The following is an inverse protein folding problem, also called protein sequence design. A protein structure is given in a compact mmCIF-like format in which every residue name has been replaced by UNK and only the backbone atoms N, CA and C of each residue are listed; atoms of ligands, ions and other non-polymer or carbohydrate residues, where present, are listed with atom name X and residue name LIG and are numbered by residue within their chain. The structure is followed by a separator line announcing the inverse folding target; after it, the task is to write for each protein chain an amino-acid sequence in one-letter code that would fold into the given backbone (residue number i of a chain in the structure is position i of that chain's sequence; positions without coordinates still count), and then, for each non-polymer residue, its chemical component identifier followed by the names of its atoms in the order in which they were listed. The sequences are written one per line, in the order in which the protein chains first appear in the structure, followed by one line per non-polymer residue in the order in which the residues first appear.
data_IF_609346504759
#
_entry.id   IF_609346504759
#
_cell.length_a   1.000
_cell.length_b   1.000
_cell.length_c   1.000
_cell.angle_alpha   90.00
_cell.angle_beta   90.00
_cell.angle_gamma   90.00
#
_symmetry.space_group_name_H-M   'P 1'
#
loop_
_entity.id
_entity.type
_entity.pdbx_description
1 polymer ?
#
# COMPACT_ATOMS: atom_id res chain seq x y z
N UNK A 1 -74.21 18.82 -7.12
CA UNK A 1 -72.55 18.43 -7.72
C UNK A 1 -71.86 18.97 -7.86
N UNK A 2 -70.61 18.96 -7.43
CA UNK A 2 -69.06 19.51 -8.18
C UNK A 2 -68.20 20.20 -6.86
N UNK A 3 -67.78 19.47 -5.81
CA UNK A 3 -66.90 19.81 -5.24
C UNK A 3 -65.85 20.74 -4.41
N UNK A 4 -65.47 20.70 -3.10
CA UNK A 4 -65.12 20.75 -2.51
C UNK A 4 -63.31 21.19 -2.47
N UNK A 5 -62.68 22.38 -2.71
CA UNK A 5 -61.34 21.70 -2.51
C UNK A 5 -60.98 23.07 -1.85
N UNK A 6 -60.67 22.82 -0.16
CA UNK A 6 -59.81 23.49 0.70
C UNK A 6 -58.69 23.34 0.80
N UNK A 7 -58.13 24.64 0.46
CA UNK A 7 -56.32 24.29 -0.05
C UNK A 7 -55.86 24.51 1.46
N UNK A 8 -55.86 23.40 2.13
CA UNK A 8 -55.27 23.54 3.47
C UNK A 8 -53.77 24.07 3.61
N UNK A 9 -53.37 25.23 4.25
CA UNK A 9 -52.14 26.25 4.06
C UNK A 9 -51.50 24.70 5.73
N UNK A 10 -50.69 23.42 4.85
CA UNK A 10 -49.63 22.87 5.68
C UNK A 10 -48.08 23.44 5.96
N UNK A 11 -48.50 23.60 7.38
CA UNK A 11 -47.05 24.68 7.75
C UNK A 11 -45.99 23.28 7.84
N UNK A 12 -45.00 23.31 7.10
CA UNK A 12 -44.18 21.99 7.40
C UNK A 12 -43.36 22.51 8.37
N UNK A 13 -43.60 21.99 9.70
CA UNK A 13 -42.45 22.52 10.98
C UNK A 13 -41.49 21.88 10.51
N UNK A 14 -40.20 22.49 10.56
CA UNK A 14 -39.01 22.43 11.05
C UNK A 14 -38.54 20.37 11.30
N UNK A 15 -38.56 20.15 10.26
CA UNK A 15 -37.42 18.44 11.07
C UNK A 15 -35.99 18.81 10.31
N UNK A 16 -35.40 19.46 11.07
CA UNK A 16 -33.68 19.72 11.34
C UNK A 16 -33.50 19.19 12.76
N UNK A 17 -33.03 17.98 12.54
CA UNK A 17 -32.43 17.03 14.08
C UNK A 17 -33.02 16.18 14.46
N UNK A 18 -32.10 15.40 13.42
CA UNK A 18 -31.45 14.00 14.91
C UNK A 18 -31.12 12.74 13.45
N UNK A 19 -29.77 13.22 12.86
CA UNK A 19 -29.20 12.15 12.65
C UNK A 19 -27.07 12.34 12.37
N UNK A 20 -26.90 12.88 13.89
CA UNK A 20 -25.81 12.79 14.48
C UNK A 20 -25.48 11.68 15.44
N UNK A 21 -25.87 10.70 15.46
CA UNK A 21 -25.72 9.56 16.79
C UNK A 21 -25.26 8.55 15.78
N UNK A 22 -24.03 8.75 15.24
CA UNK A 22 -23.48 7.33 14.63
C UNK A 22 -21.71 7.69 14.68
N UNK A 23 -20.91 8.70 15.71
CA UNK A 23 -19.90 9.11 15.40
C UNK A 23 -18.87 9.01 16.51
N UNK A 24 -19.76 8.76 17.81
CA UNK A 24 -19.04 8.34 19.11
C UNK A 24 -18.00 8.02 19.57
N UNK A 25 -17.85 6.96 17.67
CA UNK A 25 -17.54 5.84 18.02
C UNK A 25 -15.62 5.72 17.50
N UNK A 26 -15.43 6.29 16.61
CA UNK A 26 -14.43 6.57 15.76
C UNK A 26 -13.67 8.26 15.80
N UNK A 27 -13.42 9.10 16.94
CA UNK A 27 -12.87 9.67 16.64
C UNK A 27 -11.19 9.06 16.56
N UNK A 28 -10.55 9.61 15.48
CA UNK A 28 -9.07 9.39 15.25
C UNK A 28 -8.48 10.72 15.33
N UNK A 29 -7.79 10.68 16.54
CA UNK A 29 -6.80 11.50 16.39
C UNK A 29 -5.45 11.43 15.54
N UNK A 30 -5.00 12.34 14.92
CA UNK A 30 -3.35 12.27 14.48
C UNK A 30 -2.53 12.19 15.57
N UNK A 31 -1.55 11.68 15.29
CA UNK A 31 0.28 11.27 15.79
C UNK A 31 0.85 12.49 15.67
N UNK A 32 1.33 13.46 16.76
CA UNK A 32 2.19 14.73 16.42
C UNK A 32 3.42 14.59 15.71
N UNK A 33 3.94 12.91 15.53
CA UNK A 33 5.23 12.89 15.02
C UNK A 33 5.03 12.09 13.71
N UNK A 34 4.48 11.34 12.99
CA UNK A 34 3.89 10.73 11.90
C UNK A 34 2.65 11.23 10.69
N UNK A 35 2.06 11.79 11.51
CA UNK A 35 0.70 12.64 11.31
C UNK A 35 -0.58 11.61 11.01
N UNK A 36 -0.03 10.27 10.98
CA UNK A 36 -1.49 9.02 10.92
C UNK A 36 -2.14 9.30 12.36
N UNK A 37 -3.08 8.60 11.78
CA UNK A 37 -4.78 9.38 12.39
C UNK A 37 -4.91 7.65 13.40
N UNK A 38 -5.51 7.46 14.53
CA UNK A 38 -5.45 6.61 15.71
C UNK A 38 -6.67 6.74 16.23
N UNK A 39 -7.19 5.80 17.08
CA UNK A 39 -8.35 6.01 17.84
C UNK A 39 -7.20 6.01 19.50
N UNK A 40 -8.02 6.89 20.33
CA UNK A 40 -7.44 7.49 21.47
C UNK A 40 -6.56 6.68 22.13
N UNK A 41 -7.39 5.71 22.47
CA UNK A 41 -6.78 4.06 22.89
C UNK A 41 -5.56 3.35 22.79
N UNK A 42 -5.39 3.19 21.12
CA UNK A 42 -4.22 3.07 19.96
C UNK A 42 -2.90 4.05 19.80
N UNK A 43 -3.41 5.41 20.09
CA UNK A 43 -2.80 6.41 19.94
C UNK A 43 -1.48 6.49 21.13
N UNK A 44 -1.66 6.59 22.17
CA UNK A 44 -0.77 6.01 23.27
C UNK A 44 0.12 5.57 23.37
N UNK A 45 0.10 4.10 22.96
CA UNK A 45 0.95 3.05 22.49
C UNK A 45 1.55 3.44 21.12
N UNK A 46 1.19 4.39 20.32
CA UNK A 46 1.85 4.49 19.29
C UNK A 46 3.01 5.45 19.34
N UNK A 47 2.52 6.99 19.95
CA UNK A 47 3.18 7.56 20.24
C UNK A 47 4.75 7.06 20.42
N UNK A 48 4.56 6.03 21.65
CA UNK A 48 6.04 5.02 22.56
C UNK A 48 6.59 4.89 21.74
N UNK A 49 6.40 3.88 20.44
CA UNK A 49 6.82 3.24 19.42
C UNK A 49 7.20 4.61 18.07
N UNK A 50 6.19 5.02 18.06
CA UNK A 50 6.21 5.86 16.49
C UNK A 50 7.68 7.11 16.99
N UNK A 51 7.71 7.78 18.18
CA UNK A 51 9.28 8.26 19.04
C UNK A 51 10.53 6.95 18.28
N UNK A 52 10.72 6.65 19.39
CA UNK A 52 11.56 5.47 19.18
C UNK A 52 12.22 4.75 17.42
N UNK A 53 10.63 4.72 16.81
CA UNK A 53 11.20 4.46 15.57
C UNK A 53 11.65 5.72 14.69
N UNK A 54 11.52 6.67 14.32
CA UNK A 54 11.82 8.00 14.12
C UNK A 54 13.31 8.47 15.05
N UNK A 55 13.71 8.38 15.75
CA UNK A 55 14.40 8.36 16.48
C UNK A 55 15.94 7.32 16.10
N UNK A 56 15.83 6.00 16.02
CA UNK A 56 16.60 4.93 15.23
C UNK A 56 16.79 5.17 14.11
N UNK A 57 17.70 5.70 13.20
CA UNK A 57 17.75 5.30 11.99
C UNK A 57 18.50 3.89 11.50
N UNK A 58 17.36 3.01 11.35
CA UNK A 58 17.38 1.37 11.57
C UNK A 58 18.03 1.50 9.31
N UNK A 59 18.84 0.21 9.89
CA UNK A 59 19.46 -0.76 8.71
C UNK A 59 18.43 -0.64 8.05
N UNK A 60 18.70 -0.68 6.74
CA UNK A 60 17.27 -1.37 5.11
C UNK A 60 17.82 -2.64 5.13
N UNK A 61 16.36 -3.19 5.63
CA UNK A 61 16.86 -4.67 5.68
C UNK A 61 16.72 -4.95 4.33
N UNK A 62 17.89 -6.19 4.42
CA UNK A 62 17.82 -6.38 3.10
C UNK A 62 17.55 -8.53 3.23
N UNK A 63 16.82 -8.48 2.15
CA UNK A 63 16.01 -9.46 2.24
C UNK A 63 16.92 -11.05 1.66
N UNK A 64 18.00 -10.34 0.37
CA UNK A 64 18.79 -11.51 0.01
C UNK A 64 19.59 -11.61 0.97
N UNK A 65 21.03 -10.92 1.64
CA UNK A 65 21.28 -11.09 2.30
C UNK A 65 21.20 -12.01 3.62
N UNK A 66 20.05 -11.82 3.91
CA UNK A 66 18.76 -12.65 5.11
C UNK A 66 18.75 -13.81 4.79
N UNK A 67 18.22 -14.20 3.21
CA UNK A 67 18.60 -15.19 3.27
C UNK A 67 19.28 -16.67 2.38
N UNK A 68 20.33 -15.47 2.31
CA UNK A 68 21.75 -16.31 2.07
C UNK A 68 22.41 -16.84 3.22
N UNK A 69 22.30 -15.92 4.08
CA UNK A 69 23.04 -15.87 4.97
C UNK A 69 23.09 -17.19 5.39
N UNK A 70 24.40 -17.89 5.96
CA UNK A 70 24.49 -19.45 6.17
C UNK A 70 24.19 -20.16 4.93
N UNK A 71 23.78 -20.13 3.49
CA UNK A 71 23.44 -20.89 2.80
C UNK A 71 24.67 -21.10 1.10
N UNK A 72 24.97 -21.76 1.11
CA UNK A 72 26.25 -22.56 0.04
C UNK A 72 26.39 -20.73 -0.63
N UNK A 73 25.94 -20.39 -1.01
CA UNK A 73 25.45 -19.45 -1.60
C UNK A 73 26.37 -18.26 -1.35
N UNK A 74 26.12 -17.93 0.21
CA UNK A 74 27.09 -16.74 0.88
C UNK A 74 29.05 -17.49 0.64
N UNK A 75 29.08 -18.44 1.26
CA UNK A 75 29.90 -19.18 1.17
C UNK A 75 31.01 -19.39 -0.05
N UNK A 76 30.29 -19.78 -1.35
CA UNK A 76 30.69 -19.54 -2.26
C UNK A 76 31.01 -17.84 -2.67
N UNK A 77 30.45 -16.88 -2.67
CA UNK A 77 30.79 -15.48 -2.67
C UNK A 77 32.14 -15.37 -2.11
N UNK A 78 32.38 -15.72 -0.67
CA UNK A 78 33.37 -15.57 0.45
C UNK A 78 34.63 -16.14 0.42
N UNK A 79 34.29 -17.64 -0.32
CA UNK A 79 35.62 -18.10 -1.21
C UNK A 79 35.77 -17.49 -2.43
N UNK A 80 34.80 -16.79 -3.08
CA UNK A 80 35.00 -17.07 -4.37
C UNK A 80 35.51 -15.62 -4.95
N UNK A 81 35.75 -14.65 -3.94
CA UNK A 81 35.49 -12.68 -4.13
C UNK A 81 36.63 -11.99 -4.02
N UNK A 82 38.06 -12.70 -5.07
CA UNK A 82 39.10 -11.90 -5.18
C UNK A 82 39.84 -12.36 -6.23
N UNK A 83 39.55 -11.35 -7.93
CA UNK A 83 40.35 -10.55 -8.14
C UNK A 83 39.36 -9.63 -9.07
N UNK A 84 39.25 -8.49 -9.44
CA UNK A 84 38.98 -7.62 -10.60
C UNK A 84 39.28 -8.41 -11.38
N UNK A 85 38.82 -8.52 -12.88
CA UNK A 85 38.66 -8.70 -14.06
C UNK A 85 38.67 -6.67 -14.29
N UNK A 86 39.72 -6.40 -14.86
CA UNK A 86 39.56 -4.68 -15.67
C UNK A 86 38.89 -5.24 -16.85
N UNK A 87 37.62 -5.97 -16.94
CA UNK A 87 37.12 -5.28 -18.16
C UNK A 87 35.36 -4.59 -18.06
N UNK A 88 35.90 -3.06 -17.75
CA UNK A 88 34.52 -2.23 -18.17
C UNK A 88 33.28 -2.23 -17.98
N UNK A 89 33.47 -2.46 -16.45
CA UNK A 89 31.72 -2.00 -16.57
C UNK A 89 31.25 -1.25 -17.05
N UNK A 90 30.55 -1.40 -18.44
CA UNK A 90 29.66 -0.37 -19.10
C UNK A 90 29.11 -0.19 -18.32
N UNK A 91 28.65 1.01 -17.62
CA UNK A 91 27.15 1.40 -16.91
C UNK A 91 25.80 1.26 -17.21
N UNK A 92 25.28 -0.27 -17.35
CA UNK A 92 24.50 -0.92 -17.97
C UNK A 92 23.15 0.15 -17.51
N UNK A 93 22.79 1.23 -17.99
CA UNK A 93 21.80 2.20 -18.08
C UNK A 93 20.60 1.67 -17.79
N UNK A 94 20.13 1.04 -16.41
CA UNK A 94 19.06 0.28 -15.32
C UNK A 94 18.05 0.92 -16.33
N UNK A 95 17.40 1.57 -16.91
CA UNK A 95 16.23 2.03 -17.84
C UNK A 95 16.21 1.65 -19.17
N UNK A 96 17.35 1.45 -20.00
CA UNK A 96 17.70 0.75 -21.12
C UNK A 96 17.10 -1.01 -20.39
N UNK A 97 17.94 -1.62 -19.98
CA UNK A 97 18.10 -2.59 -19.07
C UNK A 97 16.21 -3.36 -18.67
N UNK A 98 15.98 -2.36 -17.69
CA UNK A 98 14.40 -2.36 -17.46
C UNK A 98 13.38 -2.26 -18.87
N UNK A 99 13.44 -1.87 -19.70
CA UNK A 99 12.95 -1.51 -21.07
C UNK A 99 13.05 -2.87 -21.64
N UNK A 100 14.20 -3.52 -21.73
CA UNK A 100 14.77 -4.45 -22.52
C UNK A 100 13.94 -5.99 -22.11
N UNK A 101 13.96 -5.60 -20.73
CA UNK A 101 13.54 -7.14 -20.14
C UNK A 101 11.69 -7.46 -19.91
N UNK A 102 11.03 -5.88 -20.34
CA UNK A 102 9.83 -5.81 -20.31
C UNK A 102 9.50 -6.20 -21.40
N UNK A 103 10.14 -5.74 -22.51
CA UNK A 103 9.56 -6.57 -24.00
C UNK A 103 10.27 -7.76 -24.21
N UNK A 104 10.89 -8.58 -23.82
CA UNK A 104 11.22 -10.24 -23.75
C UNK A 104 9.98 -10.56 -23.38
N UNK A 105 9.54 -9.96 -22.13
CA UNK A 105 8.72 -10.68 -20.95
C UNK A 105 6.94 -10.46 -21.42
N UNK A 106 6.84 -9.43 -22.31
CA UNK A 106 5.84 -8.94 -23.54
C UNK A 106 6.02 -10.25 -24.49
N UNK A 107 6.88 -10.33 -24.95
CA UNK A 107 7.16 -11.33 -26.13
C UNK A 107 7.31 -12.49 -25.91
N UNK A 108 7.26 -13.16 -24.77
CA UNK A 108 7.01 -14.56 -24.21
C UNK A 108 5.54 -14.67 -23.78
N UNK A 109 4.87 -13.75 -23.82
CA UNK A 109 3.65 -14.22 -23.14
C UNK A 109 2.98 -14.38 -24.33
N UNK A 110 2.30 -15.55 -24.39
CA UNK A 110 1.50 -15.92 -25.42
C UNK A 110 -0.09 -14.88 -25.82
N UNK A 111 -0.20 -14.81 -26.53
CA UNK A 111 -1.50 -13.87 -26.69
C UNK A 111 -2.75 -14.32 -26.07
N UNK A 112 -2.79 -14.17 -25.67
CA UNK A 112 -4.31 -14.12 -25.10
C UNK A 112 -5.93 -14.44 -25.72
N UNK A 113 -5.82 -16.17 -25.65
CA UNK A 113 -6.72 -17.07 -26.35
C UNK A 113 -7.52 -16.64 -25.59
N UNK A 114 -8.44 -16.65 -26.62
CA UNK A 114 -10.18 -16.11 -26.39
C UNK A 114 -10.90 -17.13 -25.54
N UNK A 115 -10.01 -17.78 -24.50
CA UNK A 115 -11.25 -18.88 -24.24
C UNK A 115 -11.91 -18.25 -22.97
N UNK A 116 -13.55 -18.60 -23.71
CA UNK A 116 -14.10 -17.25 -22.37
C UNK A 116 -14.39 -18.46 -21.12
N UNK A 117 -14.11 -18.01 -20.00
CA UNK A 117 -14.62 -18.96 -18.72
C UNK A 117 -16.02 -19.50 -18.98
N UNK A 118 -16.30 -20.99 -19.29
CA UNK A 118 -17.58 -21.37 -19.18
C UNK A 118 -18.45 -21.69 -17.99
N UNK A 119 -18.68 -20.46 -17.39
CA UNK A 119 -19.39 -21.01 -15.94
C UNK A 119 -20.78 -21.20 -16.46
N UNK A 120 -20.58 -22.76 -16.64
CA UNK A 120 -22.13 -23.28 -16.79
C UNK A 120 -23.03 -23.29 -15.04
N UNK A 121 -24.00 -22.93 -15.18
CA UNK A 121 -25.00 -22.76 -14.26
C UNK A 121 -25.78 -24.10 -14.02
#
# INVERSE_FOLDING_TARGET
MKKIIAFGKKQHKEELGLMDSMDASFQLVPCRICNRKFASKRLEKHIQVCEKVKQTHRQVFNSYLNRTKGSAIEEFWKTHSRSKTPEVLQKKNHKQNHKANTKNMQRGRLPAGTSQPKWSK
#
